data_IF_897563374139
#
_entry.id   IF_897563374139
#
_cell.length_a   1.000
_cell.length_b   1.000
_cell.length_c   1.000
_cell.angle_alpha   90.00
_cell.angle_beta   90.00
_cell.angle_gamma   90.00
#
_symmetry.space_group_name_H-M   'P 1'
#
loop_
_entity.id
_entity.type
_entity.pdbx_description
1 polymer ?
#
# COMPACT_ATOMS: atom_id res chain seq x y z
N UNK A 1 8.58 -8.05 -16.19
CA UNK A 1 8.39 -6.70 -16.28
C UNK A 1 7.51 -6.24 -14.84
N UNK A 2 7.78 -5.54 -14.12
CA UNK A 2 7.11 -4.69 -12.87
C UNK A 2 6.32 -3.86 -13.06
N UNK A 3 4.97 -4.05 -12.69
CA UNK A 3 3.47 -2.98 -12.66
C UNK A 3 3.61 -2.49 -11.77
N UNK A 4 3.21 -0.74 -11.60
CA UNK A 4 2.24 -0.51 -10.33
C UNK A 4 1.08 -0.44 -10.52
N UNK A 5 0.22 -0.79 -10.16
CA UNK A 5 -1.27 -0.61 -9.92
C UNK A 5 -2.46 -0.35 -8.90
N UNK A 6 -2.90 0.27 -8.97
CA UNK A 6 -4.05 -0.01 -7.41
C UNK A 6 -4.59 -1.09 -7.30
N UNK A 7 -5.17 -1.53 -6.10
CA UNK A 7 -5.55 -2.91 -6.36
C UNK A 7 -7.25 -2.59 -5.55
N UNK A 8 -8.46 -3.03 -6.78
CA UNK A 8 -9.64 -2.89 -5.99
C UNK A 8 -9.84 -3.35 -5.15
N UNK A 9 -10.31 -2.70 -3.82
CA UNK A 9 -11.23 -3.40 -2.49
C UNK A 9 -12.14 -4.28 -2.48
N UNK A 10 -12.59 -4.68 -4.02
CA UNK A 10 -13.75 -5.11 -3.89
C UNK A 10 -13.24 -7.20 -4.97
N UNK A 11 -12.17 -6.66 -5.24
CA UNK A 11 -11.13 -8.15 -5.95
C UNK A 11 -11.32 -8.48 -4.34
N UNK A 12 -11.21 -9.85 -4.23
CA UNK A 12 -11.53 -10.53 -2.78
C UNK A 12 -10.12 -11.10 -3.03
N UNK A 13 -9.45 -11.70 -4.43
CA UNK A 13 -8.31 -12.11 -4.58
C UNK A 13 -6.82 -11.47 -4.60
N UNK A 14 -7.39 -10.45 -5.46
CA UNK A 14 -6.25 -9.04 -5.36
C UNK A 14 -5.95 -8.59 -3.88
N UNK A 15 -6.89 -8.06 -3.33
CA UNK A 15 -6.89 -7.39 -2.18
C UNK A 15 -6.53 -8.31 -1.50
N UNK A 16 -6.61 -9.89 -0.92
CA UNK A 16 -5.72 -10.55 -0.25
C UNK A 16 -4.42 -11.52 -0.79
N UNK A 17 -4.35 -10.90 -1.89
CA UNK A 17 -2.42 -11.56 -2.09
C UNK A 17 -2.07 -10.44 -2.22
N UNK A 18 -2.27 -8.62 -2.50
CA UNK A 18 -1.78 -7.64 -1.72
C UNK A 18 -1.62 -7.37 -0.33
N UNK A 19 -2.46 -7.89 0.75
CA UNK A 19 -2.39 -7.89 2.12
C UNK A 19 -0.80 -8.95 2.64
N UNK A 20 -0.92 -9.80 1.91
CA UNK A 20 -0.25 -10.80 2.46
C UNK A 20 1.14 -10.36 2.09
N UNK A 21 1.34 -9.68 1.12
CA UNK A 21 3.02 -9.17 0.96
C UNK A 21 2.94 -7.63 1.60
N UNK A 22 2.10 -6.91 1.99
CA UNK A 22 1.98 -5.64 2.94
C UNK A 22 2.89 -6.10 4.76
N UNK A 23 1.71 -7.38 5.06
CA UNK A 23 2.11 -8.38 5.84
C UNK A 23 3.83 -8.72 6.11
N UNK A 24 3.93 -9.38 4.71
CA UNK A 24 5.23 -10.35 5.17
C UNK A 24 6.30 -9.01 4.90
N UNK A 25 6.09 -8.30 4.36
CA UNK A 25 7.04 -7.18 4.19
C UNK A 25 7.31 -6.48 6.01
N UNK A 26 6.14 -6.27 6.25
CA UNK A 26 5.76 -5.38 8.13
C UNK A 26 6.38 -6.24 8.56
N UNK A 27 6.21 -7.69 8.61
CA UNK A 27 6.97 -8.67 10.31
C UNK A 27 8.31 -8.47 9.93
N UNK A 28 8.73 -8.64 8.69
CA UNK A 28 10.01 -9.28 7.76
C UNK A 28 11.29 -9.49 8.57
N UNK A 29 11.74 -8.30 9.55
CA UNK A 29 12.74 -7.94 10.27
C UNK A 29 12.63 -7.17 11.75
N UNK A 30 11.09 -7.33 11.79
CA UNK A 30 10.56 -6.08 13.20
C UNK A 30 10.39 -7.29 14.22
N UNK A 31 10.94 -6.51 15.62
CA UNK A 31 10.75 -7.37 16.76
C UNK A 31 9.63 -7.13 17.01
N UNK A 32 8.36 -8.23 17.18
CA UNK A 32 7.50 -7.85 18.15
C UNK A 32 6.12 -6.53 17.01
N UNK A 33 6.04 -7.14 15.69
CA UNK A 33 5.62 -6.23 14.67
C UNK A 33 4.02 -6.27 15.03
N UNK A 34 3.78 -4.50 15.47
CA UNK A 34 1.90 -4.38 15.41
C UNK A 34 1.60 -4.00 14.40
N UNK A 35 0.71 -5.16 13.79
CA UNK A 35 -0.17 -4.71 12.06
C UNK A 35 -1.31 -5.13 11.80
N UNK A 36 -1.99 -3.92 11.53
CA UNK A 36 -3.16 -3.97 11.26
C UNK A 36 -4.03 -5.87 10.77
N UNK A 37 -5.00 -6.18 10.99
CA UNK A 37 -5.61 -7.62 10.33
C UNK A 37 -6.11 -7.47 9.14
N UNK A 38 -6.11 -8.86 8.48
CA UNK A 38 -6.73 -8.35 7.44
C UNK A 38 -8.17 -8.38 7.15
N UNK A 39 -9.12 -8.43 8.01
CA UNK A 39 -10.23 -7.65 7.79
C UNK A 39 -10.44 -6.90 8.22
N UNK A 40 -9.69 -6.14 8.83
CA UNK A 40 -9.41 -4.48 9.62
C UNK A 40 -9.31 -3.80 8.61
N UNK A 41 -8.05 -4.11 7.70
CA UNK A 41 -7.44 -3.56 6.54
C UNK A 41 -8.85 -3.62 5.43
N UNK A 42 -9.00 -4.59 4.77
CA UNK A 42 -10.09 -4.46 4.01
C UNK A 42 -11.22 -4.04 4.20
N UNK A 43 -11.39 -3.92 5.48
CA UNK A 43 -12.65 -2.76 5.66
C UNK A 43 -12.52 -1.60 5.39
N UNK A 44 -11.41 -1.38 5.92
CA UNK A 44 -11.31 0.25 5.42
C UNK A 44 -10.67 1.13 4.32
N UNK A 45 -10.85 -0.20 3.56
CA UNK A 45 -10.42 -0.19 2.08
C UNK A 45 -12.07 0.26 1.39
N UNK A 46 -12.70 -1.03 1.50
CA UNK A 46 -14.03 -0.77 0.75
C UNK A 46 -14.52 -0.10 1.74
N UNK A 47 -15.22 0.91 2.47
CA UNK A 47 -15.27 1.67 3.29
C UNK A 47 -14.90 2.85 3.99
N UNK A 48 -14.86 3.32 3.07
CA UNK A 48 -13.83 4.93 3.58
C UNK A 48 -14.63 5.50 4.38
N UNK A 49 -13.69 6.12 5.85
CA UNK A 49 -14.61 7.15 6.77
C UNK A 49 -14.66 8.16 6.36
N UNK A 50 -14.92 9.53 6.67
CA UNK A 50 -14.83 11.11 6.40
C UNK A 50 -13.85 11.66 6.55
N UNK A 51 -13.27 11.32 7.14
CA UNK A 51 -11.28 11.54 7.91
C UNK A 51 -10.16 10.63 7.17
N UNK A 52 -10.78 10.14 6.23
CA UNK A 52 -8.79 9.11 5.88
C UNK A 52 -9.89 8.26 4.70
N UNK A 53 -8.84 8.19 3.43
CA UNK A 53 -9.27 7.51 2.75
C UNK A 53 -8.04 6.59 2.13
N UNK A 54 -8.12 5.42 1.96
CA UNK A 54 -6.91 4.69 1.94
C UNK A 54 -6.83 4.28 0.52
N UNK A 55 -5.87 4.26 -0.37
CA UNK A 55 -5.85 3.37 -1.51
C UNK A 55 -4.65 2.21 -1.53
N UNK A 56 -4.52 0.78 -1.61
CA UNK A 56 -3.80 -0.42 -1.78
C UNK A 56 -3.43 -0.59 -2.95
N UNK A 57 -1.97 -0.34 -3.41
CA UNK A 57 -1.21 -0.41 -4.18
C UNK A 57 -0.08 -1.44 -4.08
N UNK A 58 -0.13 -2.55 -5.67
CA UNK A 58 0.87 -3.37 -5.79
C UNK A 58 1.97 -3.07 -6.74
N UNK A 59 2.93 -3.65 -6.24
CA UNK A 59 3.88 -3.85 -7.44
C UNK A 59 3.57 -5.22 -8.43
N UNK A 60 3.55 -5.47 -9.20
CA UNK A 60 3.11 -6.69 -10.23
C UNK A 60 3.77 -7.14 -10.81
N UNK A 61 4.38 -8.56 -10.80
CA UNK A 61 4.99 -9.09 -11.23
C UNK A 61 4.34 -10.17 -12.49
N UNK A 62 3.46 -10.34 -13.18
CA UNK A 62 2.76 -11.36 -13.57
C UNK A 62 1.79 -11.48 -13.27
N UNK A 63 0.64 -10.77 -12.78
CA UNK A 63 -0.59 -11.39 -11.72
C UNK A 63 -0.19 -11.49 -10.25
N UNK A 64 1.02 -11.14 -10.26
CA UNK A 64 1.50 -11.25 -8.72
C UNK A 64 1.93 -10.25 -8.07
N UNK A 65 1.22 -10.05 -6.90
CA UNK A 65 1.91 -8.95 -6.07
C UNK A 65 3.31 -9.66 -5.37
N UNK A 66 4.16 -9.08 -5.54
CA UNK A 66 5.38 -9.12 -4.91
C UNK A 66 6.42 -7.22 -4.00
N UNK A 67 5.19 -6.69 -3.81
CA UNK A 67 5.38 -5.50 -2.48
C UNK A 67 4.01 -5.08 -2.81
N UNK A 68 3.93 -4.05 -1.77
CA UNK A 68 3.02 -3.36 -1.34
C UNK A 68 3.11 -2.04 -1.03
N UNK A 69 2.24 -1.08 -1.62
CA UNK A 69 1.70 0.29 -0.62
C UNK A 69 0.42 0.30 -0.11
N UNK A 70 0.44 1.12 0.86
CA UNK A 70 -0.94 1.58 1.82
C UNK A 70 -0.55 2.77 1.53
N UNK A 71 -1.26 4.00 0.92
CA UNK A 71 -1.52 4.99 0.89
C UNK A 71 -2.93 5.59 1.21
N UNK A 72 -2.41 6.56 2.40
CA UNK A 72 -3.07 7.24 3.47
C UNK A 72 -3.62 8.44 3.07
N UNK A 73 -4.62 9.28 2.27
CA UNK A 73 -4.71 10.19 2.30
C UNK A 73 -5.67 11.24 3.60
N UNK A 74 -5.35 11.84 4.19
CA UNK A 74 -6.42 12.55 5.31
C UNK A 74 -7.43 13.30 4.68
N UNK A 75 -8.78 13.56 4.72
CA UNK A 75 -9.58 14.24 4.40
C UNK A 75 -10.05 15.80 5.10
N UNK A 76 -10.05 15.74 6.33
CA UNK A 76 -10.60 16.39 6.99
C UNK A 76 -9.31 17.49 7.76
N UNK A 77 -8.38 17.05 8.94
CA UNK A 77 -7.06 17.29 9.16
C UNK A 77 -5.38 17.00 8.22
N UNK A 78 -4.40 18.12 8.47
CA UNK A 78 -3.41 17.49 8.08
C UNK A 78 -3.44 17.24 6.25
N UNK A 79 -4.04 18.32 5.51
CA UNK A 79 -4.43 18.33 4.42
C UNK A 79 -3.57 18.49 3.38
N UNK A 80 -2.18 18.89 3.77
CA UNK A 80 -0.63 19.12 3.36
C UNK A 80 -0.15 17.97 2.72
N UNK A 81 -0.47 17.04 3.66
CA UNK A 81 0.53 15.73 3.44
C UNK A 81 -0.34 14.39 3.25
N UNK A 82 0.20 13.35 2.77
CA UNK A 82 -0.66 12.35 2.69
C UNK A 82 0.67 11.04 3.32
N UNK A 83 0.30 9.73 3.82
CA UNK A 83 1.28 8.95 4.55
C UNK A 83 1.13 7.82 3.76
N UNK A 84 2.37 7.29 3.91
CA UNK A 84 2.39 5.78 3.02
C UNK A 84 3.32 4.95 3.77
N UNK A 85 2.62 3.67 3.39
CA UNK A 85 3.81 2.55 3.61
C UNK A 85 3.88 1.94 2.66
N UNK A 86 5.74 1.00 2.62
CA UNK A 86 6.15 0.56 1.60
C UNK A 86 6.47 -0.94 2.27
N UNK A 87 5.95 -1.71 1.86
CA UNK A 87 6.61 -3.11 1.94
C UNK A 87 6.89 -3.75 0.99
N UNK A 88 8.14 -4.28 1.10
CA UNK A 88 8.75 -5.34 0.12
C UNK A 88 9.15 -6.81 1.03
N UNK A 89 8.18 -7.88 1.02
CA UNK A 89 8.81 -8.97 1.43
C UNK A 89 10.34 -9.42 1.27
N UNK A 90 11.14 -10.19 2.45
CA UNK A 90 12.62 -9.72 2.21
C UNK A 90 13.37 -10.62 0.87
N UNK A 91 12.69 -11.97 0.62
CA UNK A 91 12.90 -12.61 -0.76
C UNK A 91 13.10 -11.66 -1.42
N UNK A 92 11.95 -10.86 -1.97
CA UNK A 92 11.60 -9.98 -3.00
C UNK A 92 12.67 -8.67 -3.11
N UNK A 93 12.95 -8.21 -2.17
CA UNK A 93 14.01 -7.05 -2.02
C UNK A 93 14.78 -6.52 -3.12
N UNK A 94 15.83 -5.59 -2.97
CA UNK A 94 17.03 -4.98 -3.53
C UNK A 94 16.69 -5.43 -5.14
N UNK A 95 15.23 -5.33 -5.39
CA UNK A 95 15.00 -5.27 -6.95
C UNK A 95 14.36 -4.14 -7.91
N UNK A 96 14.75 -2.55 -6.85
CA UNK A 96 14.36 -1.39 -7.37
C UNK A 96 12.08 -1.55 -6.97
N UNK A 97 11.45 -2.65 -6.54
CA UNK A 97 9.88 -2.78 -6.10
C UNK A 97 9.95 -1.23 -5.70
N UNK A 98 10.38 -1.26 -4.09
CA UNK A 98 10.07 -0.16 -3.22
C UNK A 98 10.58 0.83 -3.96
N UNK A 99 11.84 1.36 -4.80
CA UNK A 99 11.96 2.96 -5.77
C UNK A 99 10.56 2.83 -6.70
N UNK A 100 10.35 1.95 -7.43
CA UNK A 100 9.01 2.10 -8.31
C UNK A 100 7.73 1.97 -7.68
N UNK A 101 7.58 1.71 -6.34
CA UNK A 101 6.21 2.37 -5.34
C UNK A 101 6.12 4.03 -5.17
N UNK A 102 7.77 4.09 -4.66
CA UNK A 102 7.67 4.81 -3.91
C UNK A 102 7.17 6.82 -4.87
N UNK A 103 8.41 5.75 -6.66
CA UNK A 103 7.93 6.97 -7.89
C UNK A 103 6.21 7.16 -7.80
N UNK A 104 5.30 5.86 -7.66
CA UNK A 104 4.28 6.16 -7.66
C UNK A 104 3.65 6.98 -6.77
N UNK A 105 3.95 7.06 -5.18
CA UNK A 105 3.40 7.71 -4.42
C UNK A 105 3.33 9.17 -4.69
N UNK A 106 5.07 9.18 -4.96
CA UNK A 106 5.11 10.91 -5.55
C UNK A 106 3.90 11.18 -6.87
N UNK A 107 4.25 10.78 -7.58
CA UNK A 107 3.20 11.28 -8.70
C UNK A 107 1.90 11.39 -8.03
N UNK A 108 1.37 10.18 -7.58
CA UNK A 108 -0.14 10.50 -6.86
C UNK A 108 -0.09 11.33 -6.28
N UNK A 109 0.76 11.84 -5.30
CA UNK A 109 0.58 12.88 -4.03
C UNK A 109 0.74 14.18 -5.00
N UNK A 110 1.41 14.59 -5.61
CA UNK A 110 1.35 15.76 -6.53
C UNK A 110 0.35 15.79 -7.13
N UNK A 111 -0.81 14.74 -7.62
CA UNK A 111 -2.11 14.50 -8.45
C UNK A 111 -3.22 15.58 -7.76
N UNK A 112 -3.07 15.19 -6.24
CA UNK A 112 -3.39 15.66 -4.95
C UNK A 112 -3.28 17.11 -4.27
N UNK A 113 -2.49 17.64 -4.84
CA UNK A 113 -1.37 18.30 -4.30
C UNK A 113 -1.27 18.07 -3.03
N UNK A 114 -0.25 17.64 -3.25
CA UNK A 114 0.04 16.70 -1.21
C UNK A 114 1.44 16.59 -1.52
N UNK A 115 2.18 17.22 -0.27
CA UNK A 115 4.14 16.12 -0.15
C UNK A 115 3.54 14.75 0.89
N UNK A 116 4.58 13.77 0.53
CA UNK A 116 4.71 13.14 1.66
C UNK A 116 5.31 13.11 2.83
#
# INVERSE_FOLDING_TARGET
>A
MTRILEVDPRDDGALRAWYDVLHAGAIGDRTAPIVSTYPAMAYSLRYPGPTLRRLAVAADEGGQSVGALLFELPLKEALATVAVEIDVPPPHRRRGLGSALWAWALERAERENRTI
#
